data_IF_127533246833
#
_entry.id   IF_127533246833
#
_cell.length_a   1.000
_cell.length_b   1.000
_cell.length_c   1.000
_cell.angle_alpha   90.00
_cell.angle_beta   90.00
_cell.angle_gamma   90.00
#
_symmetry.space_group_name_H-M   'P 1'
#
loop_
_entity.id
_entity.type
_entity.pdbx_description
1 polymer ?
#
# COMPACT_ATOMS: atom_id res chain seq x y z
N UNK A 1 31.48 28.42 9.48
CA UNK A 1 31.09 27.64 8.14
C UNK A 1 31.25 25.72 8.87
N UNK A 2 32.10 25.65 9.35
CA UNK A 2 32.36 23.98 9.89
C UNK A 2 31.12 23.62 10.58
N UNK A 3 30.63 24.70 11.46
CA UNK A 3 29.86 24.23 12.64
C UNK A 3 28.88 23.66 11.77
N UNK A 4 28.18 24.72 10.53
CA UNK A 4 27.08 24.23 9.69
C UNK A 4 27.74 22.95 8.45
N UNK A 5 28.49 22.82 8.08
CA UNK A 5 29.08 21.46 7.22
C UNK A 5 29.34 20.21 8.56
N UNK A 6 29.85 20.43 9.71
CA UNK A 6 29.41 19.25 10.46
C UNK A 6 28.10 18.88 11.03
N UNK A 7 27.15 20.48 11.30
CA UNK A 7 25.71 19.99 11.72
C UNK A 7 24.81 19.39 10.26
N UNK A 8 25.04 19.78 9.05
CA UNK A 8 24.59 18.94 8.07
C UNK A 8 25.08 17.56 7.71
N UNK A 9 26.20 17.15 8.03
CA UNK A 9 26.49 15.98 7.82
C UNK A 9 26.14 14.13 9.16
N UNK A 10 26.03 15.13 10.38
CA UNK A 10 25.43 14.21 11.46
C UNK A 10 23.66 14.15 10.75
N UNK A 11 23.20 15.44 9.95
CA UNK A 11 21.86 15.22 9.81
C UNK A 11 21.40 14.17 8.44
N UNK A 12 22.52 14.36 7.54
CA UNK A 12 22.83 13.27 6.46
C UNK A 12 22.99 11.89 6.81
N UNK A 13 23.66 12.01 8.14
CA UNK A 13 24.10 10.11 8.66
C UNK A 13 22.45 9.89 8.98
N UNK A 14 21.96 10.63 9.96
CA UNK A 14 20.65 10.72 10.15
C UNK A 14 19.27 9.97 9.76
N UNK A 15 19.84 10.66 8.22
CA UNK A 15 18.81 10.64 7.28
C UNK A 15 19.04 8.91 6.59
N UNK A 16 19.87 8.67 6.76
CA UNK A 16 20.50 7.10 6.36
C UNK A 16 19.89 5.97 7.19
N UNK A 17 19.65 6.53 8.63
CA UNK A 17 19.13 5.55 9.52
C UNK A 17 17.97 5.58 9.78
N UNK A 18 17.16 6.65 9.25
CA UNK A 18 15.69 7.01 9.09
C UNK A 18 15.05 6.02 7.84
N UNK A 19 16.13 6.18 6.75
CA UNK A 19 15.52 5.18 5.45
C UNK A 19 15.20 4.06 5.74
N UNK A 20 16.30 3.31 6.56
CA UNK A 20 16.48 2.15 7.30
C UNK A 20 15.23 1.70 7.37
N UNK A 21 14.89 2.59 9.16
CA UNK A 21 13.62 2.15 9.45
C UNK A 21 12.32 2.33 8.53
N UNK A 22 12.47 3.15 7.60
CA UNK A 22 11.49 3.35 6.47
C UNK A 22 10.82 2.04 6.00
N UNK A 23 11.80 1.32 5.63
CA UNK A 23 11.68 -0.04 4.78
C UNK A 23 10.75 -0.45 5.43
N UNK A 24 11.09 -0.62 6.72
CA UNK A 24 10.04 -2.02 7.61
C UNK A 24 9.00 -1.16 7.90
N UNK A 25 8.80 -0.46 9.03
CA UNK A 25 7.84 0.57 9.31
C UNK A 25 6.65 1.81 8.31
N UNK A 26 7.51 2.25 7.80
CA UNK A 26 6.97 2.61 6.33
C UNK A 26 6.29 1.66 5.04
N UNK A 27 6.99 0.76 4.72
CA UNK A 27 6.09 0.27 3.66
C UNK A 27 5.54 -1.13 4.46
N UNK A 28 5.57 -1.33 5.42
CA UNK A 28 5.10 -2.68 5.63
C UNK A 28 3.91 -2.58 7.07
N UNK A 29 3.61 -1.19 7.23
CA UNK A 29 3.28 -0.76 8.51
C UNK A 29 3.79 -1.49 10.14
N UNK A 30 4.52 -2.28 10.08
CA UNK A 30 5.05 -3.07 11.40
C UNK A 30 6.24 -2.59 11.92
N UNK A 31 6.07 -1.79 13.25
CA UNK A 31 6.72 -0.99 13.83
C UNK A 31 7.55 -2.05 14.54
N UNK A 32 9.40 -1.21 14.13
CA UNK A 32 10.41 -1.60 14.65
C UNK A 32 11.32 -0.88 15.19
N UNK A 33 12.18 -0.97 16.89
CA UNK A 33 12.70 -0.56 17.49
C UNK A 33 14.34 -1.04 17.72
N UNK A 34 14.68 -1.85 16.78
CA UNK A 34 15.75 -2.80 16.55
C UNK A 34 17.19 -2.10 15.32
N UNK A 35 16.82 -0.91 15.05
CA UNK A 35 17.66 -0.35 13.78
C UNK A 35 18.82 0.09 14.57
N UNK A 36 18.98 0.86 15.27
CA UNK A 36 20.03 1.04 16.43
C UNK A 36 21.23 0.36 16.26
N UNK A 37 20.41 -1.05 16.85
CA UNK A 37 21.18 -2.22 17.24
C UNK A 37 22.03 -2.70 15.78
N UNK A 38 21.67 -2.49 14.68
CA UNK A 38 22.34 -2.88 13.70
C UNK A 38 23.11 -1.81 12.84
N UNK A 39 22.71 -0.89 13.31
CA UNK A 39 23.71 0.68 13.15
C UNK A 39 25.09 0.16 14.33
N UNK A 40 25.01 -0.32 15.65
CA UNK A 40 25.60 -0.55 16.64
C UNK A 40 26.86 -1.71 15.80
N UNK A 41 25.93 -2.61 15.59
CA UNK A 41 26.66 -3.78 14.99
C UNK A 41 28.15 -3.63 13.37
N UNK A 42 27.29 -2.69 12.95
CA UNK A 42 28.07 -1.92 11.64
C UNK A 42 28.86 -1.10 11.97
N UNK A 43 29.15 -0.34 13.24
CA UNK A 43 29.73 0.59 13.71
C UNK A 43 30.78 -0.03 14.62
N UNK A 44 30.62 -0.83 15.38
CA UNK A 44 31.55 -1.66 15.70
C UNK A 44 32.58 -2.83 15.09
N UNK A 45 31.89 -3.85 14.40
CA UNK A 45 32.39 -4.25 13.52
C UNK A 45 33.59 -3.75 12.50
N UNK A 46 32.97 -2.68 12.02
CA UNK A 46 34.10 -2.23 11.17
C UNK A 46 35.09 -1.30 12.01
N UNK A 47 34.95 -0.92 13.09
CA UNK A 47 35.70 -0.15 13.75
C UNK A 47 37.07 -1.19 14.30
N UNK A 48 36.59 -2.24 14.94
CA UNK A 48 37.38 -3.60 15.68
C UNK A 48 38.47 -3.50 14.28
N UNK A 49 37.71 -4.21 13.07
CA UNK A 49 38.61 -4.65 11.93
C UNK A 49 39.31 -3.74 11.32
N UNK A 50 39.37 -2.40 11.42
CA UNK A 50 40.03 -1.03 11.18
C UNK A 50 41.35 -0.86 12.31
N UNK A 51 40.63 -1.19 13.75
CA UNK A 51 41.63 -0.31 14.70
C UNK A 51 42.70 -1.73 15.28
N UNK A 52 41.76 -2.56 15.53
CA UNK A 52 42.77 -4.07 16.37
C UNK A 52 43.10 -5.22 15.00
N UNK A 53 42.68 -5.23 13.66
CA UNK A 53 43.31 -6.02 12.67
C UNK A 53 43.89 -5.05 11.55
N UNK A 54 43.65 -4.00 11.73
CA UNK A 54 44.26 -3.64 10.94
C UNK A 54 43.82 -2.94 8.88
N UNK A 55 42.92 -3.61 9.05
CA UNK A 55 42.51 -3.94 7.60
C UNK A 55 41.97 -2.30 6.77
N UNK A 56 41.69 -2.33 5.72
CA UNK A 56 41.51 -0.53 4.89
C UNK A 56 40.06 -0.62 5.50
N UNK A 57 39.76 0.99 5.53
CA UNK A 57 38.67 1.35 5.57
C UNK A 57 37.26 0.48 5.08
N UNK A 58 37.61 0.91 3.26
CA UNK A 58 36.56 0.37 2.73
C UNK A 58 36.47 -0.80 2.69
N UNK A 59 37.06 -1.98 3.01
CA UNK A 59 36.93 -3.44 3.21
C UNK A 59 36.53 -3.52 4.18
N UNK A 60 36.91 -3.17 5.63
CA UNK A 60 35.82 -3.58 6.71
C UNK A 60 34.19 -2.80 6.99
N UNK A 61 34.22 -1.74 6.21
CA UNK A 61 32.75 -1.16 5.61
C UNK A 61 32.11 -2.38 5.16
N UNK A 62 32.69 -3.05 3.82
CA UNK A 62 31.87 -3.94 3.31
C UNK A 62 31.98 -5.19 4.12
N UNK A 63 32.96 -5.64 4.88
CA UNK A 63 32.39 -6.74 5.68
C UNK A 63 31.21 -6.29 6.69
N UNK A 64 31.67 -5.24 7.57
CA UNK A 64 30.38 -5.09 8.55
C UNK A 64 29.35 -4.80 7.92
N UNK A 65 28.84 -4.78 6.56
CA UNK A 65 27.66 -4.54 5.71
C UNK A 65 27.19 -6.18 5.61
N UNK A 66 28.13 -6.70 5.06
CA UNK A 66 27.56 -8.22 5.28
C UNK A 66 27.04 -9.28 6.57
N UNK A 67 28.40 -9.13 7.48
CA UNK A 67 27.63 -9.28 8.83
C UNK A 67 26.43 -8.87 9.39
N UNK A 68 26.12 -7.28 9.16
CA UNK A 68 24.57 -7.17 9.66
C UNK A 68 24.02 -7.42 9.00
N UNK A 69 23.75 -7.71 7.49
CA UNK A 69 23.02 -8.26 6.73
C UNK A 69 22.56 -10.15 7.50
N UNK A 70 23.32 -10.23 7.62
CA UNK A 70 23.61 -11.94 8.60
C UNK A 70 22.97 -11.99 9.95
N UNK A 71 23.63 -11.53 10.89
CA UNK A 71 22.43 -11.11 11.58
C UNK A 71 21.01 -10.35 11.73
N UNK A 72 20.86 -9.34 10.85
CA UNK A 72 19.44 -9.49 10.54
C UNK A 72 18.30 -9.83 9.97
N UNK A 73 19.02 -11.14 9.21
CA UNK A 73 18.40 -12.55 8.89
C UNK A 73 18.23 -12.99 9.75
N UNK A 74 19.20 -13.69 10.79
CA UNK A 74 19.30 -14.62 11.82
C UNK A 74 17.91 -14.11 12.74
N UNK A 75 17.80 -12.53 13.03
CA UNK A 75 16.95 -12.08 13.73
C UNK A 75 15.75 -12.07 13.37
N UNK A 76 15.52 -11.75 11.96
CA UNK A 76 14.51 -10.90 11.25
C UNK A 76 13.27 -11.98 10.97
N UNK A 77 14.43 -13.94 10.76
CA UNK A 77 13.27 -14.41 10.32
C UNK A 77 12.32 -14.94 11.48
N UNK A 78 12.70 -15.34 12.64
CA UNK A 78 11.55 -15.66 14.23
C UNK A 78 11.01 -14.18 14.09
N UNK A 79 11.45 -13.11 14.25
CA UNK A 79 10.45 -11.95 14.18
C UNK A 79 9.41 -11.27 12.96
N UNK A 80 9.57 -11.66 12.05
CA UNK A 80 8.38 -11.75 10.64
C UNK A 80 7.28 -12.81 10.80
N UNK A 81 7.59 -14.05 11.76
CA UNK A 81 6.46 -15.08 12.48
C UNK A 81 5.55 -14.34 13.26
N UNK A 82 5.88 -13.69 14.21
CA UNK A 82 5.00 -13.08 15.11
C UNK A 82 3.92 -12.31 14.67
N UNK A 83 3.02 -11.88 15.63
CA UNK A 83 2.24 -10.78 15.09
C UNK A 83 2.78 -9.56 14.91
N UNK A 84 1.91 -8.53 14.81
CA UNK A 84 2.57 -7.25 14.44
C UNK A 84 2.68 -6.45 15.85
N UNK A 85 2.25 -6.78 16.69
CA UNK A 85 2.29 -5.88 18.21
C UNK A 85 3.53 -6.83 18.97
N UNK A 86 4.04 -7.61 18.27
CA UNK A 86 5.28 -8.74 19.25
C UNK A 86 6.40 -8.09 18.61
N UNK A 87 6.12 -7.65 16.99
CA UNK A 87 7.29 -7.24 16.79
C UNK A 87 7.99 -6.23 16.90
N UNK A 88 7.41 -5.10 17.18
CA UNK A 88 8.06 -4.19 18.35
C UNK A 88 8.82 -4.67 19.58
N UNK A 89 8.41 -5.44 20.50
CA UNK A 89 8.74 -6.01 22.03
C UNK A 89 10.14 -6.66 21.41
N UNK A 90 10.45 -7.58 20.65
CA UNK A 90 10.98 -8.46 20.57
C UNK A 90 12.68 -7.59 19.50
N UNK A 91 12.48 -6.56 18.92
CA UNK A 91 12.99 -5.73 18.76
C UNK A 91 13.90 -4.55 19.15
N UNK A 92 12.53 -4.33 20.17
CA UNK A 92 13.09 -3.71 21.50
C UNK A 92 14.17 -4.37 22.17
N UNK A 93 13.89 -5.98 22.75
CA UNK A 93 14.45 -6.92 23.39
C UNK A 93 16.10 -7.49 22.48
N UNK A 94 15.42 -7.14 21.47
CA UNK A 94 17.42 -7.25 20.56
C UNK A 94 18.22 -5.89 20.89
N UNK A 95 17.68 -4.98 21.15
CA UNK A 95 18.15 -3.54 21.08
C UNK A 95 19.37 -3.90 22.40
N UNK A 96 18.19 -4.20 23.73
CA UNK A 96 18.84 -4.10 25.03
C UNK A 96 20.18 -5.27 24.76
N UNK A 97 19.49 -6.26 24.43
CA UNK A 97 20.57 -7.34 24.22
C UNK A 97 22.13 -7.18 23.38
N UNK A 98 21.74 -6.21 22.35
CA UNK A 98 23.10 -5.97 21.39
C UNK A 98 23.87 -4.90 22.61
N UNK A 99 23.06 -4.27 23.53
CA UNK A 99 23.73 -2.91 24.20
C UNK A 99 24.31 -3.71 25.55
N UNK A 100 23.69 -5.16 26.16
CA UNK A 100 24.59 -5.34 27.15
C UNK A 100 25.81 -6.32 26.61
N UNK A 101 25.47 -6.77 25.16
CA UNK A 101 26.52 -7.64 24.76
C UNK A 101 27.60 -6.48 24.58
N UNK A 102 27.88 -5.56 23.89
CA UNK A 102 28.54 -4.80 23.90
C UNK A 102 29.62 -4.33 24.82
N UNK A 103 28.15 -3.56 26.08
CA UNK A 103 29.21 -3.60 27.05
C UNK A 103 29.91 -4.41 27.92
N UNK A 104 29.29 -5.99 27.77
CA UNK A 104 29.74 -7.04 28.51
C UNK A 104 31.31 -7.64 27.85
N UNK A 105 31.85 -7.07 26.28
CA UNK A 105 32.74 -7.91 25.55
C UNK A 105 33.75 -6.66 25.93
N UNK A 106 34.40 -6.00 27.51
CA UNK A 106 34.75 -4.84 27.12
C UNK A 106 35.90 -4.82 26.65
N UNK A 107 36.86 -6.35 26.44
CA UNK A 107 38.01 -6.64 25.97
C UNK A 107 38.11 -6.52 24.11
N UNK A 108 37.11 -6.71 23.74
CA UNK A 108 36.63 -6.59 22.18
C UNK A 108 36.39 -5.17 21.77
N UNK A 109 35.06 -4.61 22.23
CA UNK A 109 33.97 -3.69 21.93
C UNK A 109 35.25 -2.18 22.82
N UNK A 110 36.03 -2.35 23.86
CA UNK A 110 36.13 -1.07 24.48
C UNK A 110 35.10 -0.94 26.01
N UNK A 111 34.11 -1.57 25.82
CA UNK A 111 32.99 -1.23 26.68
C UNK A 111 32.17 -0.11 26.41
N UNK A 112 31.19 0.70 27.20
CA UNK A 112 30.84 1.97 27.41
C UNK A 112 31.71 2.82 26.63
N UNK A 113 33.20 2.65 26.86
CA UNK A 113 34.17 4.10 26.64
C UNK A 113 34.36 3.76 25.01
N UNK A 114 34.10 2.72 24.30
CA UNK A 114 33.95 2.59 22.81
C UNK A 114 35.95 2.55 22.35
N UNK A 115 36.56 2.86 21.38
CA UNK A 115 37.94 3.03 20.64
C UNK A 115 38.01 4.39 20.25
N UNK A 116 39.37 4.64 20.52
CA UNK A 116 40.14 5.56 19.62
C UNK A 116 40.77 5.05 18.87
N UNK A 117 41.25 6.23 17.91
CA UNK A 117 42.07 5.98 16.25
C UNK A 117 41.31 5.35 15.25
N UNK A 118 40.25 5.49 15.58
CA UNK A 118 38.94 5.41 13.98
C UNK A 118 39.32 6.18 13.22
N UNK A 119 40.04 6.03 11.70
CA UNK A 119 40.31 7.06 10.56
C UNK A 119 38.73 7.99 10.61
N UNK A 120 38.96 9.08 10.77
CA UNK A 120 37.65 10.17 10.48
C UNK A 120 37.62 10.57 8.71
N UNK A 121 37.16 9.58 8.10
CA UNK A 121 37.04 9.48 6.49
C UNK A 121 35.84 10.29 5.94
N UNK A 122 35.13 10.40 6.97
CA UNK A 122 33.42 10.97 6.66
C UNK A 122 33.98 12.39 6.43
N UNK A 123 33.29 13.02 5.22
CA UNK A 123 33.50 13.89 4.55
C UNK A 123 32.13 14.46 4.47
N UNK A 124 31.59 15.56 3.60
CA UNK A 124 30.34 16.07 3.64
C UNK A 124 29.62 15.18 2.44
N UNK A 125 30.72 15.46 1.39
CA UNK A 125 30.49 14.79 0.11
C UNK A 125 30.50 13.64 0.27
N UNK A 126 31.02 12.80 0.96
CA UNK A 126 30.44 11.17 0.93
C UNK A 126 29.42 10.95 2.02
N UNK A 127 28.85 11.74 2.98
CA UNK A 127 27.74 11.38 3.61
C UNK A 127 26.22 11.91 2.68
N UNK A 128 26.72 13.27 1.77
CA UNK A 128 25.38 13.25 1.06
C UNK A 128 25.25 12.52 0.13
N UNK A 129 26.47 11.81 -0.70
CA UNK A 129 26.20 10.76 -1.96
C UNK A 129 25.93 9.08 -0.89
N UNK A 130 26.28 9.45 -0.24
CA UNK A 130 25.68 7.89 1.03
C UNK A 130 24.01 8.05 1.21
N UNK A 131 23.71 9.11 1.50
CA UNK A 131 22.09 9.46 1.85
C UNK A 131 21.64 9.17 0.62
N UNK A 132 21.84 10.07 -0.38
CA UNK A 132 21.21 10.18 -1.92
C UNK A 132 21.24 8.53 -2.64
N UNK A 133 22.21 8.32 -2.56
CA UNK A 133 22.19 6.85 -2.75
C UNK A 133 21.38 5.59 -2.16
N UNK A 134 21.15 5.72 -0.64
CA UNK A 134 20.30 4.85 0.06
C UNK A 134 18.82 5.25 -0.20
N UNK A 135 18.13 6.99 -0.77
CA UNK A 135 16.93 7.37 -0.44
C UNK A 135 16.60 6.98 -2.44
N UNK A 136 17.65 6.71 -3.05
CA UNK A 136 17.58 6.12 -4.52
C UNK A 136 17.17 4.49 -4.84
N UNK A 137 17.76 3.24 -3.53
CA UNK A 137 18.11 2.32 -3.28
C UNK A 137 16.37 2.14 -2.98
N UNK A 138 16.23 2.81 -1.68
CA UNK A 138 14.91 2.29 -1.32
C UNK A 138 13.59 3.38 -2.13
N UNK A 139 13.95 3.93 -3.13
CA UNK A 139 12.85 4.39 -3.88
C UNK A 139 12.96 3.12 -4.82
N UNK A 140 13.65 2.85 -5.58
CA UNK A 140 14.10 1.38 -6.66
C UNK A 140 13.47 0.24 -5.64
N UNK A 141 13.38 -0.21 -4.55
CA UNK A 141 12.99 -1.26 -4.02
C UNK A 141 11.35 -0.98 -3.56
N UNK A 142 10.85 0.18 -2.96
CA UNK A 142 9.23 0.75 -3.41
C UNK A 142 8.75 0.27 -4.83
N UNK A 143 9.66 0.77 -5.75
CA UNK A 143 9.06 0.30 -6.87
C UNK A 143 8.65 -1.30 -7.37
N UNK A 144 9.94 -1.91 -6.87
CA UNK A 144 9.64 -3.24 -6.84
C UNK A 144 9.08 -4.54 -6.78
N UNK A 145 8.62 -5.52 -7.35
CA UNK A 145 7.67 -6.67 -7.43
C UNK A 145 7.88 -6.64 -5.29
N UNK A 146 8.67 -6.97 -5.19
CA UNK A 146 9.38 -7.45 -3.38
C UNK A 146 8.56 -6.52 -2.55
N UNK A 147 8.61 -4.75 -3.02
CA UNK A 147 8.33 -3.32 -2.07
C UNK A 147 6.81 -3.45 -2.46
N UNK A 148 5.99 -3.72 -3.19
CA UNK A 148 5.00 -3.77 -3.26
C UNK A 148 4.26 -4.84 -2.77
N UNK A 149 4.89 -6.11 -2.15
CA UNK A 149 4.73 -7.14 -2.18
C UNK A 149 4.49 -7.13 -0.01
N UNK A 150 5.83 -5.87 0.27
CA UNK A 150 5.89 -5.62 1.47
C UNK A 150 4.59 -4.38 2.00
N UNK A 151 4.32 -3.71 0.88
CA UNK A 151 3.14 -2.94 1.18
C UNK A 151 1.68 -3.80 1.18
N UNK A 152 1.50 -4.97 0.17
CA UNK A 152 0.60 -5.54 0.56
C UNK A 152 0.40 -6.26 1.55
N UNK A 153 1.29 -6.44 2.46
CA UNK A 153 1.46 -7.01 3.64
C UNK A 153 0.96 -6.30 4.91
N UNK A 154 0.26 -5.20 4.86
CA UNK A 154 -0.92 -4.30 5.67
C UNK A 154 -1.63 -5.27 6.33
N UNK A 155 -1.21 -6.47 6.32
CA UNK A 155 -2.68 -7.20 7.48
C UNK A 155 -2.28 -8.28 7.59
N UNK A 156 -1.19 -9.02 7.08
CA UNK A 156 -0.44 -10.04 7.65
C UNK A 156 1.28 -10.53 7.60
N UNK A 157 2.21 -11.55 7.97
CA UNK A 157 3.32 -11.38 7.90
C UNK A 157 3.72 -11.81 6.84
N UNK A 158 4.78 -11.58 6.82
CA UNK A 158 5.90 -11.43 5.92
C UNK A 158 6.30 -13.25 4.69
N UNK A 159 5.97 -13.71 5.82
CA UNK A 159 6.45 -15.29 5.18
C UNK A 159 5.42 -15.78 4.07
N UNK A 160 5.85 -16.60 2.95
CA UNK A 160 5.24 -17.40 2.33
C UNK A 160 4.99 -18.57 2.82
N UNK A 161 4.11 -18.46 3.67
CA UNK A 161 3.71 -20.16 4.05
C UNK A 161 2.29 -20.73 3.21
N UNK A 162 2.49 -21.91 3.27
CA UNK A 162 1.30 -22.48 2.77
C UNK A 162 0.03 -22.42 2.68
N UNK A 163 -0.40 -21.69 4.11
CA UNK A 163 -1.86 -21.27 4.12
C UNK A 163 -1.92 -19.86 3.39
N UNK A 164 -0.79 -18.98 3.63
CA UNK A 164 -1.16 -17.98 2.94
C UNK A 164 -0.41 -17.96 1.53
N UNK A 165 -0.33 -18.51 0.83
CA UNK A 165 0.04 -19.10 -0.79
C UNK A 165 -1.39 -19.18 -1.14
N UNK A 166 -2.07 -20.54 -0.46
CA UNK A 166 -3.23 -20.49 -0.96
C UNK A 166 -4.86 -19.65 -0.60
N UNK A 167 -4.41 -18.38 0.02
CA UNK A 167 -5.05 -17.04 0.17
C UNK A 167 -4.98 -16.49 -0.42
N UNK A 168 -3.59 -16.01 -0.91
CA UNK A 168 -3.16 -14.99 -2.16
C UNK A 168 -3.28 -15.79 -3.51
N UNK A 169 -3.85 -17.09 -3.92
CA UNK A 169 -4.12 -17.64 -4.73
C UNK A 169 -5.81 -17.66 -5.11
N UNK A 170 -6.27 -18.39 -3.86
CA UNK A 170 -7.93 -17.64 -3.96
C UNK A 170 -8.29 -16.07 -4.25
N UNK A 171 -7.42 -15.43 -3.73
CA UNK A 171 -7.84 -13.72 -3.68
C UNK A 171 -7.40 -13.60 -5.17
N UNK A 172 -6.11 -14.15 -5.97
CA UNK A 172 -6.13 -13.55 -7.29
C UNK A 172 -7.28 -14.42 -8.10
N UNK A 173 -7.55 -15.67 -7.91
CA UNK A 173 -8.41 -16.16 -9.03
C UNK A 173 -9.84 -15.43 -8.91
N UNK A 174 -10.22 -14.54 -7.42
CA UNK A 174 -11.06 -14.30 -7.41
C UNK A 174 -11.16 -12.43 -8.23
N UNK A 175 -10.42 -11.88 -8.28
CA UNK A 175 -9.63 -10.98 -8.97
C UNK A 175 -9.89 -10.99 -10.41
N UNK A 176 -9.38 -12.14 -10.62
CA UNK A 176 -9.17 -12.75 -12.06
C UNK A 176 -10.58 -12.80 -13.09
N UNK A 177 -11.43 -13.71 -12.30
CA UNK A 177 -12.89 -13.33 -12.35
C UNK A 177 -13.47 -12.26 -12.52
N UNK A 178 -13.50 -11.41 -11.40
CA UNK A 178 -14.31 -10.49 -11.41
C UNK A 178 -13.77 -9.18 -12.63
N UNK A 179 -12.56 -9.03 -12.79
CA UNK A 179 -12.01 -8.53 -13.99
C UNK A 179 -12.53 -9.10 -15.05
N UNK A 180 -12.76 -10.09 -15.49
CA UNK A 180 -12.88 -10.96 -16.34
C UNK A 180 -14.12 -10.46 -17.27
N UNK A 181 -15.22 -10.79 -15.69
CA UNK A 181 -16.64 -10.19 -15.90
C UNK A 181 -16.96 -8.66 -15.92
N UNK A 182 -15.92 -7.66 -15.68
CA UNK A 182 -16.61 -6.16 -16.30
C UNK A 182 -15.87 -6.07 -17.41
N UNK A 183 -15.04 -7.01 -18.10
CA UNK A 183 -14.60 -6.57 -19.41
C UNK A 183 -12.84 -5.84 -19.27
N UNK A 184 -12.40 -5.80 -18.30
CA UNK A 184 -11.28 -5.54 -18.08
C UNK A 184 -9.92 -5.82 -17.82
N UNK A 185 -10.02 -7.42 -18.62
CA UNK A 185 -9.23 -8.54 -18.48
C UNK A 185 -7.94 -7.39 -19.65
N UNK A 186 -8.37 -7.04 -20.93
CA UNK A 186 -6.92 -6.31 -21.38
C UNK A 186 -6.28 -5.47 -20.39
N UNK A 187 -6.82 -4.60 -19.31
CA UNK A 187 -6.58 -3.91 -18.95
C UNK A 187 -5.58 -4.21 -17.44
N UNK A 188 -5.48 -5.30 -17.20
CA UNK A 188 -5.37 -6.37 -16.07
C UNK A 188 -3.81 -5.85 -15.02
N UNK A 189 -2.92 -4.87 -15.86
CA UNK A 189 -1.71 -4.75 -15.94
C UNK A 189 -1.66 -3.51 -15.60
N UNK A 190 -2.40 -2.85 -16.14
CA UNK A 190 -2.32 -1.05 -16.04
C UNK A 190 -2.83 -0.52 -14.53
N UNK A 191 -1.94 0.87 -14.54
CA UNK A 191 -2.47 1.18 -12.92
C UNK A 191 -4.12 2.09 -13.34
N UNK A 192 -4.77 2.09 -12.23
CA UNK A 192 -6.21 2.34 -12.40
C UNK A 192 -6.19 4.04 -12.52
N UNK A 193 -4.86 4.91 -12.81
CA UNK A 193 -4.87 6.08 -13.18
C UNK A 193 -4.54 6.51 -14.47
N UNK A 194 -4.21 5.17 -15.01
CA UNK A 194 -3.99 5.66 -16.24
C UNK A 194 -5.01 5.35 -17.43
N UNK A 195 -6.31 4.59 -16.51
CA UNK A 195 -7.24 4.21 -17.12
C UNK A 195 -8.39 5.60 -17.61
N UNK A 196 -9.12 5.12 -18.78
CA UNK A 196 -10.13 6.16 -18.90
C UNK A 196 -11.46 6.12 -17.89
N UNK A 197 -11.84 7.18 -18.06
CA UNK A 197 -13.18 7.44 -16.43
C UNK A 197 -14.19 6.75 -16.49
N UNK A 198 -14.52 5.83 -17.47
CA UNK A 198 -15.53 5.04 -17.66
C UNK A 198 -14.77 3.50 -17.21
N UNK A 199 -13.92 3.06 -17.52
CA UNK A 199 -12.89 2.36 -17.49
C UNK A 199 -12.91 2.27 -15.52
N UNK A 200 -12.48 2.98 -14.87
CA UNK A 200 -12.09 3.33 -13.79
C UNK A 200 -13.41 2.85 -13.15
N UNK A 201 -14.65 3.70 -13.42
CA UNK A 201 -15.82 3.42 -12.72
C UNK A 201 -16.48 1.35 -13.09
N UNK A 202 -15.83 0.53 -13.87
CA UNK A 202 -15.93 -0.80 -14.01
C UNK A 202 -14.86 -0.89 -12.97
N UNK A 203 -14.19 -0.72 -12.63
CA UNK A 203 -12.77 -1.19 -11.88
C UNK A 203 -13.46 -1.03 -10.50
N UNK A 204 -14.37 0.16 -10.30
CA UNK A 204 -14.67 0.45 -8.73
C UNK A 204 -16.07 -0.74 -8.33
N UNK A 205 -16.75 -0.72 -9.69
CA UNK A 205 -17.95 -1.91 -9.66
C UNK A 205 -16.97 -3.05 -9.12
N UNK A 206 -16.20 -3.45 -10.23
CA UNK A 206 -15.19 -4.67 -10.23
C UNK A 206 -14.71 -5.03 -8.30
N UNK A 207 -14.36 -3.87 -7.72
CA UNK A 207 -13.57 -4.23 -6.55
C UNK A 207 -14.60 -3.88 -5.51
N UNK A 208 -15.86 -3.82 -5.72
CA UNK A 208 -17.17 -4.01 -4.91
C UNK A 208 -17.70 -5.33 -4.93
N UNK A 209 -17.61 -6.05 -5.93
CA UNK A 209 -18.15 -7.50 -6.34
C UNK A 209 -17.07 -8.40 -5.43
N UNK A 210 -15.89 -8.18 -5.29
CA UNK A 210 -14.66 -8.87 -4.86
C UNK A 210 -15.36 -9.05 -3.43
N UNK A 211 -16.23 -8.75 -3.37
CA UNK A 211 -16.86 -8.66 -1.69
C UNK A 211 -17.57 -9.90 -1.51
N UNK A 212 -18.28 -10.50 -2.41
CA UNK A 212 -19.42 -11.25 -2.21
C UNK A 212 -20.45 -10.54 -2.32
N UNK A 213 -20.90 -9.58 -2.09
CA UNK A 213 -22.12 -8.99 -1.49
C UNK A 213 -23.36 -9.57 -1.91
N UNK A 214 -23.77 -9.57 -0.83
CA UNK A 214 -25.50 -9.64 -1.07
C UNK A 214 -26.57 -8.64 -1.76
N UNK A 215 -25.89 -7.49 -1.16
CA UNK A 215 -26.77 -6.34 -1.94
C UNK A 215 -25.55 -5.29 -2.15
N UNK A 216 -25.78 -4.72 -3.80
CA UNK A 216 -24.70 -4.33 -4.58
C UNK A 216 -25.76 -2.59 -4.40
N UNK A 217 -24.75 -2.05 -3.63
CA UNK A 217 -25.29 -0.37 -3.85
C UNK A 217 -24.28 0.58 -4.74
N UNK A 218 -25.40 1.37 -5.65
CA UNK A 218 -24.75 2.09 -6.90
C UNK A 218 -25.58 4.14 -6.72
N UNK A 219 -24.27 4.41 -6.26
CA UNK A 219 -24.50 5.63 -5.93
C UNK A 219 -23.91 6.28 -7.37
N UNK A 220 -24.77 7.60 -8.15
CA UNK A 220 -24.49 7.59 -9.00
C UNK A 220 -23.60 6.74 -10.36
N UNK A 221 -23.81 5.98 -10.60
CA UNK A 221 -22.88 4.84 -11.35
C UNK A 221 -22.82 5.86 -12.94
N UNK A 222 -23.31 6.63 -13.35
CA UNK A 222 -23.14 7.45 -14.29
C UNK A 222 -22.49 8.20 -14.39
N UNK A 223 -22.60 9.26 -13.43
CA UNK A 223 -21.93 10.57 -13.17
C UNK A 223 -20.42 10.86 -13.68
N UNK A 224 -20.44 12.22 -14.60
CA UNK A 224 -19.12 12.29 -15.36
C UNK A 224 -18.85 11.27 -16.79
N UNK A 225 -20.04 10.50 -17.50
CA UNK A 225 -19.47 9.51 -18.67
C UNK A 225 -20.02 10.41 -19.90
N UNK A 226 -19.81 9.44 -20.45
CA UNK A 226 -20.14 10.24 -21.83
C UNK A 226 -21.61 9.21 -22.57
N UNK A 227 -22.04 9.62 -23.25
CA UNK A 227 -23.27 8.83 -23.64
C UNK A 227 -23.37 7.28 -24.47
N UNK A 228 -22.54 6.89 -24.68
CA UNK A 228 -21.79 5.58 -24.91
C UNK A 228 -21.35 4.76 -23.97
N UNK A 229 -20.56 5.59 -22.74
CA UNK A 229 -20.09 4.60 -21.70
C UNK A 229 -20.92 4.89 -20.80
N UNK A 230 -22.21 5.20 -20.90
CA UNK A 230 -23.57 4.95 -19.96
C UNK A 230 -24.07 3.91 -20.38
N UNK A 231 -24.18 3.72 -21.36
CA UNK A 231 -25.29 2.39 -22.47
C UNK A 231 -24.31 1.27 -22.29
N UNK A 232 -22.72 1.50 -22.01
CA UNK A 232 -21.81 -0.18 -22.23
C UNK A 232 -22.25 0.24 -20.62
N UNK A 233 -22.31 1.05 -19.67
CA UNK A 233 -22.23 0.68 -17.96
C UNK A 233 -23.91 -0.23 -17.66
N UNK A 234 -24.73 1.23 -19.03
CA UNK A 234 -26.33 0.14 -18.37
C UNK A 234 -26.04 -1.28 -18.76
N UNK A 235 -25.63 -1.76 -19.98
CA UNK A 235 -25.65 -3.07 -20.74
C UNK A 235 -24.36 -3.97 -19.12
N UNK A 236 -23.57 -3.52 -18.74
CA UNK A 236 -23.26 -4.43 -17.75
C UNK A 236 -23.38 -4.45 -16.15
N UNK A 237 -24.46 -3.50 -15.80
CA UNK A 237 -25.88 -3.65 -14.65
C UNK A 237 -26.19 -4.66 -14.82
N UNK A 238 -26.98 -4.64 -15.93
CA UNK A 238 -28.10 -5.47 -16.65
C UNK A 238 -27.36 -6.96 -16.37
N UNK A 239 -26.59 -7.42 -16.96
CA UNK A 239 -25.88 -8.87 -17.52
C UNK A 239 -25.41 -8.91 -15.37
N UNK A 240 -24.72 -7.54 -14.97
CA UNK A 240 -24.52 -8.26 -13.53
C UNK A 240 -25.80 -8.83 -12.54
N UNK A 241 -27.14 -8.06 -12.95
CA UNK A 241 -28.54 -8.42 -12.53
C UNK A 241 -28.72 -9.70 -12.76
N UNK A 242 -28.42 -10.23 -13.86
CA UNK A 242 -29.16 -11.46 -14.14
C UNK A 242 -28.04 -12.95 -14.32
N UNK A 243 -27.09 -12.42 -13.88
CA UNK A 243 -25.63 -13.46 -13.87
C UNK A 243 -25.98 -14.02 -12.48
N UNK A 244 -25.94 -13.00 -11.73
CA UNK A 244 -25.33 -13.01 -10.45
C UNK A 244 -26.37 -12.37 -9.24
N UNK A 245 -26.44 -13.67 -8.17
CA UNK A 245 -27.72 -13.58 -7.60
C UNK A 245 -27.88 -12.72 -6.41
N UNK A 246 -27.17 -11.56 -6.28
CA UNK A 246 -27.48 -10.22 -5.83
C UNK A 246 -28.39 -9.06 -5.99
N UNK A 247 -29.13 -8.74 -4.98
CA UNK A 247 -29.74 -7.27 -5.06
C UNK A 247 -29.29 -6.12 -5.57
N UNK A 248 -29.31 -5.40 -6.75
CA UNK A 248 -28.61 -3.98 -6.41
C UNK A 248 -30.00 -3.15 -6.65
N UNK A 249 -29.42 -1.66 -5.41
CA UNK A 249 -29.89 -0.57 -5.25
C UNK A 249 -29.16 0.15 -6.05
N UNK A 250 -29.28 0.71 -6.83
CA UNK A 250 -29.72 2.27 -7.93
C UNK A 250 -30.01 3.39 -7.19
N UNK A 251 -29.29 4.34 -7.04
CA UNK A 251 -29.66 5.91 -6.94
C UNK A 251 -28.56 6.18 -8.36
N UNK A 252 -29.69 7.26 -9.16
CA UNK A 252 -29.57 7.40 -9.88
C UNK A 252 -30.33 8.87 -10.52
N UNK A 253 -29.71 9.91 -11.78
CA UNK A 253 -30.62 11.29 -12.07
C UNK A 253 -31.00 10.79 -13.23
N UNK A 254 -30.26 10.02 -14.11
CA UNK A 254 -30.33 9.98 -15.37
C UNK A 254 -31.39 8.42 -15.46
N UNK A 255 -32.43 9.09 -16.38
CA UNK A 255 -34.02 8.25 -16.52
C UNK A 255 -33.32 7.15 -17.46
N UNK A 256 -32.67 7.54 -18.52
CA UNK A 256 -31.91 6.46 -19.05
C UNK A 256 -31.76 5.06 -18.87
N UNK A 257 -30.54 5.50 -18.11
CA UNK A 257 -30.02 4.12 -16.95
C UNK A 257 -31.21 3.29 -16.31
N UNK A 258 -31.64 4.34 -15.13
CA UNK A 258 -33.15 3.91 -14.24
C UNK A 258 -34.03 3.30 -14.96
N UNK A 259 -35.04 3.64 -15.82
CA UNK A 259 -35.55 2.66 -16.77
C UNK A 259 -35.22 1.55 -17.35
N UNK A 260 -33.92 1.41 -17.62
CA UNK A 260 -33.06 0.32 -18.46
C UNK A 260 -33.07 -1.00 -17.64
N UNK A 261 -32.99 -0.46 -16.65
CA UNK A 261 -32.43 -1.71 -15.61
C UNK A 261 -33.40 -2.06 -14.15
N UNK A 262 -33.84 -1.13 -13.85
CA UNK A 262 -34.46 -1.32 -12.87
C UNK A 262 -35.73 -1.84 -12.47
N UNK A 263 -36.24 -2.93 -12.12
CA UNK A 263 -37.47 -3.98 -11.87
C UNK A 263 -38.64 -3.25 -11.45
N UNK A 264 -37.98 -1.95 -10.04
CA UNK A 264 -38.99 -1.46 -9.48
C UNK A 264 -38.28 0.09 -8.45
N UNK A 265 -39.26 0.96 -9.52
CA UNK A 265 -38.35 2.51 -9.09
C UNK A 265 -39.22 3.10 -7.72
N UNK A 266 -38.34 4.01 -6.89
CA UNK A 266 -38.61 4.91 -5.81
C UNK A 266 -38.50 6.05 -6.45
N UNK A 267 -39.07 7.46 -6.49
CA UNK A 267 -39.10 8.55 -7.29
C UNK A 267 -39.21 9.28 -5.83
N UNK A 268 -38.31 10.28 -5.22
CA UNK A 268 -38.27 11.40 -4.32
C UNK A 268 -38.22 12.55 -4.46
N UNK A 269 -39.48 12.95 -3.73
CA UNK A 269 -39.31 14.71 -3.89
C UNK A 269 -39.08 15.59 -2.75
N UNK A 270 -38.16 16.33 -2.11
CA UNK A 270 -37.93 17.04 -1.62
C UNK A 270 -37.79 16.54 0.12
N UNK A 271 -37.31 14.85 -0.29
CA UNK A 271 -37.52 13.89 0.59
C UNK A 271 -38.89 13.44 1.14
N UNK A 272 -39.66 13.24 0.60
CA UNK A 272 -40.73 12.97 0.26
C UNK A 272 -40.86 11.52 -1.11
N UNK A 273 -41.47 10.28 -0.98
CA UNK A 273 -41.65 9.65 -2.08
C UNK A 273 -43.01 9.75 -2.83
N UNK A 274 -42.78 10.59 -4.12
CA UNK A 274 -44.01 10.56 -4.70
C UNK A 274 -44.41 9.85 -5.78
N UNK A 275 -43.41 8.72 -5.96
CA UNK A 275 -44.37 7.61 -7.12
C UNK A 275 -43.09 6.13 -6.68
N UNK A 276 -43.88 5.34 -6.64
CA UNK A 276 -43.42 3.52 -6.37
C UNK A 276 -44.01 3.04 -7.67
N UNK A 277 -43.07 2.31 -8.20
CA UNK A 277 -43.80 1.49 -9.74
C UNK A 277 -42.33 0.86 -10.33
N UNK A 278 -43.36 0.70 -11.47
CA UNK A 278 -42.46 -0.22 -12.95
C UNK A 278 -42.01 0.87 -13.76
N UNK A 279 -40.41 0.44 -14.27
CA UNK A 279 -40.49 1.58 -14.92
C UNK A 279 -41.59 2.27 -15.72
N UNK A 280 -42.87 1.70 -16.23
CA UNK A 280 -43.50 1.73 -16.88
C UNK A 280 -44.70 2.95 -16.29
N UNK A 281 -44.98 2.49 -15.52
CA UNK A 281 -45.55 3.44 -14.57
C UNK A 281 -45.18 4.61 -14.21
N UNK A 282 -43.95 4.95 -13.44
CA UNK A 282 -43.05 5.62 -13.37
C UNK A 282 -42.94 6.50 -14.59
N UNK A 283 -43.18 6.03 -15.74
CA UNK A 283 -42.57 7.07 -17.07
C UNK A 283 -44.38 8.03 -17.38
N UNK A 284 -45.28 7.43 -16.91
CA UNK A 284 -46.66 8.05 -17.07
C UNK A 284 -47.12 8.43 -15.98
N UNK A 285 -46.40 8.67 -14.86
CA UNK A 285 -46.86 9.46 -13.30
C UNK A 285 -46.62 10.80 -13.63
N UNK A 286 -48.08 11.94 -13.61
CA UNK A 286 -47.82 13.28 -13.96
C UNK A 286 -46.80 13.70 -12.92
N UNK A 287 -46.80 13.42 -11.54
CA UNK A 287 -45.96 14.16 -10.76
C UNK A 287 -44.62 13.81 -10.67
N UNK A 288 -44.19 12.91 -11.41
CA UNK A 288 -42.82 12.21 -11.86
C UNK A 288 -42.59 13.32 -13.00
N UNK A 289 -43.35 13.13 -14.16
CA UNK A 289 -43.02 14.36 -15.14
C UNK A 289 -42.82 16.14 -14.42
N UNK A 290 -43.73 16.06 -13.57
CA UNK A 290 -43.95 17.72 -13.25
C UNK A 290 -42.73 18.11 -12.23
N UNK A 291 -42.53 17.16 -11.47
CA UNK A 291 -41.05 17.28 -10.47
C UNK A 291 -39.36 17.06 -11.86
N UNK A 292 -39.32 15.89 -12.29
CA UNK A 292 -38.22 15.67 -12.63
C UNK A 292 -38.01 15.79 -14.41
N UNK A 293 -38.94 15.97 -15.06
CA UNK A 293 -39.34 16.10 -16.67
C UNK A 293 -39.47 17.88 -17.03
N UNK A 294 -40.45 18.26 -16.20
CA UNK A 294 -40.82 19.59 -16.51
C UNK A 294 -41.79 20.04 -17.40
N UNK A 295 -42.95 20.80 -17.67
CA UNK A 295 -43.99 20.91 -18.70
C UNK A 295 -42.82 21.49 -19.92
N UNK A 296 -42.33 21.21 -20.24
CA UNK A 296 -41.99 21.48 -22.13
C UNK A 296 -41.75 20.16 -22.86
N UNK A 297 -43.55 19.79 -23.38
CA UNK A 297 -43.94 19.70 -24.95
C UNK A 297 -44.99 19.23 -25.16
N UNK A 298 -46.02 19.51 -24.86
CA UNK A 298 -47.55 19.83 -25.43
C UNK A 298 -47.88 21.22 -25.17
N UNK A 299 -46.87 21.86 -26.62
CA UNK A 299 -47.71 22.91 -27.49
C UNK A 299 -47.99 22.72 -28.45
N UNK A 300 -49.34 22.58 -29.01
CA UNK A 300 -50.33 22.16 -30.23
C UNK A 300 -49.98 22.04 -31.66
#
# INVERSE_FOLDING_TARGET
MQFYASLITFTLISVIAVTGIYILTGLTGMFSLGQASFMAIGAYVSGVLVVKVGLPFWLSVLIAVVISVAVGYVVGLPTVRLRRDYISLVTLGFGEAIIALLNQTQSITGGALGFSGIPKKTTLTLALVSAVFCIFLVSCFKRSKYGRQCIAAKSGGLLPTAKRMKEEKRGREICEHYINVVGLTPYKNERPENLPYGLQRRLEIARALTCQPKVLLLDEPAAGLNPTEVKELTELIGRLSDEIGFAILLIEHRLELVMGISHRIHVLNFGETIAVGTPEEIKENPEVIKAYLGEEERKC
#
